data_IF_191524934516
#
_entry.id   IF_191524934516
#
_cell.length_a   1.000
_cell.length_b   1.000
_cell.length_c   1.000
_cell.angle_alpha   90.00
_cell.angle_beta   90.00
_cell.angle_gamma   90.00
#
_symmetry.space_group_name_H-M   'P 1'
#
loop_
_entity.id
_entity.type
_entity.pdbx_description
1 polymer ?
#
# COMPACT_ATOMS: atom_id res chain seq x y z
N UNK A 1 -28.57 -0.56 14.37
CA UNK A 1 -27.17 -0.22 14.47
C UNK A 1 -26.81 -0.06 13.19
N UNK A 2 -26.15 1.47 12.83
CA UNK A 2 -25.73 1.63 11.15
C UNK A 2 -24.40 0.84 10.75
N UNK A 3 -24.45 0.26 9.81
CA UNK A 3 -23.66 -0.52 9.09
C UNK A 3 -22.40 -0.04 9.46
N UNK A 4 -21.51 -0.33 10.24
CA UNK A 4 -20.20 0.21 10.59
C UNK A 4 -19.13 -0.67 9.78
N UNK A 5 -19.44 -1.78 8.96
CA UNK A 5 -18.71 -2.50 8.10
C UNK A 5 -18.73 -1.32 6.68
N UNK A 6 -17.69 -1.31 6.26
CA UNK A 6 -16.84 -0.75 4.92
C UNK A 6 -15.72 -1.47 3.84
N UNK A 7 -16.16 -1.66 2.93
CA UNK A 7 -14.93 -2.08 2.52
C UNK A 7 -14.07 -1.11 1.43
N UNK A 8 -12.86 -1.52 1.94
CA UNK A 8 -11.76 -0.59 1.47
C UNK A 8 -11.12 -1.09 0.43
N UNK A 9 -11.15 -0.86 -1.04
CA UNK A 9 -10.22 -1.47 -1.97
C UNK A 9 -8.67 -0.31 -1.46
N UNK A 10 -7.62 -0.96 -1.92
CA UNK A 10 -6.13 -0.46 -2.15
C UNK A 10 -5.83 -0.63 -3.52
N UNK A 11 -5.26 -0.02 -3.73
CA UNK A 11 -4.50 -0.62 -5.53
C UNK A 11 -2.82 -0.20 -5.36
N UNK A 12 -2.27 -1.40 -5.39
CA UNK A 12 -0.89 -1.11 -5.78
C UNK A 12 0.04 -1.33 -7.36
N UNK A 13 0.75 -0.98 -7.58
CA UNK A 13 1.88 -0.64 -8.65
C UNK A 13 2.82 -1.77 -7.97
N UNK A 14 3.36 -2.82 -9.12
CA UNK A 14 4.44 -3.85 -8.51
C UNK A 14 5.51 -3.60 -10.20
N UNK A 15 6.23 -2.58 -9.95
CA UNK A 15 7.24 -2.19 -10.51
C UNK A 15 8.32 -3.53 -10.41
N UNK A 16 8.86 -4.14 -11.51
CA UNK A 16 9.51 -5.14 -12.02
C UNK A 16 10.23 -5.01 -12.66
N UNK A 17 11.70 -4.81 -12.77
CA UNK A 17 13.39 -4.50 -13.60
C UNK A 17 14.06 -5.64 -13.13
N UNK A 18 14.82 -6.62 -14.34
CA UNK A 18 15.51 -7.69 -14.11
C UNK A 18 15.69 -8.39 -12.94
N UNK A 19 14.02 -9.29 -12.94
CA UNK A 19 14.09 -9.96 -11.92
C UNK A 19 14.03 -9.35 -10.74
N UNK A 20 13.75 -7.66 -10.11
CA UNK A 20 13.92 -7.25 -9.14
C UNK A 20 12.46 -6.30 -8.56
N UNK A 21 11.68 -6.48 -7.64
CA UNK A 21 11.03 -5.62 -7.44
C UNK A 21 11.16 -4.45 -6.47
N UNK A 22 10.45 -3.55 -7.16
CA UNK A 22 10.42 -2.11 -6.29
C UNK A 22 9.84 -1.99 -5.22
N UNK A 23 10.41 -2.16 -3.74
CA UNK A 23 9.44 -1.78 -2.98
C UNK A 23 10.26 -0.08 -2.14
N UNK A 24 9.00 0.71 -1.60
CA UNK A 24 9.24 1.58 -0.69
C UNK A 24 8.73 1.53 0.53
N UNK A 25 9.81 2.42 1.62
CA UNK A 25 9.61 2.37 2.98
C UNK A 25 8.34 3.34 3.33
N UNK A 26 6.89 3.00 4.23
CA UNK A 26 6.13 3.51 3.68
C UNK A 26 6.78 4.70 5.65
N UNK A 27 6.33 5.70 5.64
CA UNK A 27 6.66 7.13 6.35
C UNK A 27 5.32 8.19 6.19
N UNK A 28 4.91 8.46 7.80
CA UNK A 28 4.20 9.19 7.74
C UNK A 28 2.90 8.80 7.47
N UNK A 29 2.08 7.81 7.18
CA UNK A 29 0.81 7.18 7.16
C UNK A 29 -0.28 6.77 8.56
N UNK A 30 0.47 6.81 9.29
CA UNK A 30 -0.40 5.88 10.67
C UNK A 30 0.07 4.52 10.83
N UNK A 31 -0.05 3.87 10.08
CA UNK A 31 -0.35 2.42 9.28
C UNK A 31 0.65 1.42 8.81
N UNK A 32 1.38 0.94 9.77
CA UNK A 32 2.22 0.15 8.87
C UNK A 32 3.54 1.10 8.65
N UNK A 33 4.25 1.84 9.07
CA UNK A 33 4.94 2.95 8.86
C UNK A 33 6.32 1.94 9.15
N UNK A 34 7.79 2.22 8.91
CA UNK A 34 8.97 1.69 8.91
C UNK A 34 9.28 0.20 7.42
N UNK A 35 7.68 0.16 7.27
CA UNK A 35 7.53 -1.27 6.47
C UNK A 35 7.76 -1.08 4.72
N UNK A 36 8.56 -2.20 4.34
CA UNK A 36 8.63 -1.99 3.12
C UNK A 36 7.29 -2.36 2.39
N UNK A 37 6.34 -1.54 1.03
CA UNK A 37 5.52 -2.02 0.73
C UNK A 37 5.72 -1.87 -1.29
N UNK A 38 4.75 -2.00 -1.85
CA UNK A 38 4.66 -2.25 -2.95
C UNK A 38 4.06 -0.84 -3.55
N UNK A 39 4.52 0.06 -4.36
CA UNK A 39 4.21 1.57 -4.95
C UNK A 39 2.99 1.34 -4.46
N UNK A 40 2.31 2.10 -3.89
CA UNK A 40 0.44 2.71 -3.31
C UNK A 40 0.31 3.81 -3.85
N UNK A 41 -0.84 4.34 -4.84
CA UNK A 41 -1.55 5.17 -5.22
C UNK A 41 -2.88 5.15 -4.60
N UNK A 42 -3.20 6.83 -4.11
CA UNK A 42 -4.43 6.66 -3.38
C UNK A 42 -5.17 7.33 -4.73
N UNK A 43 -6.10 6.41 -5.06
CA UNK A 43 -7.14 6.91 -6.10
C UNK A 43 -8.71 7.43 -5.22
#
# INVERSE_FOLDING_TARGET
MPERYRSIVDVHIILIRYGKVLLLARRGTGYCDGTLAPVATRL
#
